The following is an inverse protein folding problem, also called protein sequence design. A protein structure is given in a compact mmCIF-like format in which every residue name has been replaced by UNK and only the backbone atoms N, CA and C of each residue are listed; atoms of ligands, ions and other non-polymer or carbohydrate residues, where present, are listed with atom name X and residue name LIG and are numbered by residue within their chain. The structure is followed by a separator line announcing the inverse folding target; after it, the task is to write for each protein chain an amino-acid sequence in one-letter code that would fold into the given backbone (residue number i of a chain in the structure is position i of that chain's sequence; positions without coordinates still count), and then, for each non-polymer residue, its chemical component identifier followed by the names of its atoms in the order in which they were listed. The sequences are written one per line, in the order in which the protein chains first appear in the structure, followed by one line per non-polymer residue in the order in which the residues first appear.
data_IF_773453976950
#
_entry.id   IF_773453976950
#
_cell.length_a   1.000
_cell.length_b   1.000
_cell.length_c   1.000
_cell.angle_alpha   90.00
_cell.angle_beta   90.00
_cell.angle_gamma   90.00
#
_symmetry.space_group_name_H-M   'P 1'
#
loop_
_entity.id
_entity.type
_entity.pdbx_description
1 polymer ?
#
# COMPACT_ATOMS: atom_id res chain seq x y z
N UNK A 1 -8.04 -5.27 13.02
CA UNK A 1 -7.29 -6.50 14.02
C UNK A 1 -6.32 -7.89 13.36
N UNK A 2 -5.80 -8.62 13.39
CA UNK A 2 -5.51 -9.47 13.27
C UNK A 2 -6.40 -10.00 11.80
N UNK A 3 -7.56 -10.76 12.27
CA UNK A 3 -8.41 -11.37 11.24
C UNK A 3 -8.34 -10.41 9.82
N UNK A 4 -8.55 -8.98 10.29
CA UNK A 4 -8.71 -8.36 9.15
C UNK A 4 -7.50 -8.32 8.30
N UNK A 5 -6.07 -7.96 8.76
CA UNK A 5 -5.07 -8.23 8.33
C UNK A 5 -5.02 -9.43 7.47
N UNK A 6 -5.15 -10.54 8.00
CA UNK A 6 -5.01 -11.77 7.15
C UNK A 6 -5.79 -11.93 5.86
N UNK A 7 -7.05 -11.26 6.00
CA UNK A 7 -8.31 -11.26 4.72
C UNK A 7 -7.41 -10.32 3.97
N UNK A 8 -6.81 -9.36 3.76
CA UNK A 8 -6.00 -8.56 3.36
C UNK A 8 -5.05 -9.06 2.57
N UNK A 9 -4.36 -9.93 3.30
CA UNK A 9 -2.89 -10.84 2.66
C UNK A 9 -3.93 -12.23 1.91
N UNK A 10 -4.39 -12.52 1.98
CA UNK A 10 -5.12 -13.21 1.33
C UNK A 10 -5.42 -12.67 -0.03
N UNK A 11 -6.13 -11.71 -0.04
CA UNK A 11 -6.85 -10.85 -0.94
C UNK A 11 -5.69 -10.22 -2.24
N UNK A 12 -4.54 -10.05 -1.41
CA UNK A 12 -3.03 -9.46 -2.22
C UNK A 12 -2.38 -10.70 -2.55
N UNK A 13 -2.52 -12.13 -2.43
CA UNK A 13 -2.08 -13.11 -2.60
C UNK A 13 -2.69 -13.45 -3.45
N UNK A 14 -4.17 -13.40 -3.69
CA UNK A 14 -4.68 -13.60 -4.87
C UNK A 14 -4.71 -12.61 -5.86
N UNK A 15 -4.89 -11.33 -5.56
CA UNK A 15 -4.37 -10.43 -7.35
C UNK A 15 -3.24 -10.46 -7.64
N UNK A 16 -2.16 -11.40 -7.24
CA UNK A 16 -0.72 -11.35 -7.70
C UNK A 16 -0.37 -12.72 -7.02
N UNK A 17 -1.08 -13.86 -8.15
CA UNK A 17 -0.94 -15.51 -7.74
C UNK A 17 -0.12 -15.96 -8.31
N UNK A 18 1.32 -15.33 -8.47
CA UNK A 18 2.79 -15.62 -8.97
C UNK A 18 3.64 -14.96 -8.86
N UNK A 19 4.77 -16.11 -8.66
CA UNK A 19 6.50 -14.74 -7.96
C UNK A 19 6.62 -14.89 -6.20
N UNK A 20 7.53 -14.25 -6.15
CA UNK A 20 7.79 -13.63 -4.60
C UNK A 20 7.05 -12.64 -4.52
N UNK A 21 6.71 -12.26 -3.17
CA UNK A 21 6.32 -10.90 -2.84
C UNK A 21 6.42 -10.36 -1.27
N UNK A 22 7.26 -9.13 -1.64
CA UNK A 22 7.36 -8.22 -0.61
C UNK A 22 6.66 -7.35 0.07
N UNK A 23 6.19 -7.10 1.24
CA UNK A 23 5.30 -6.09 1.79
C UNK A 23 5.61 -5.40 2.72
N UNK A 24 5.84 -4.00 2.19
CA UNK A 24 6.51 -2.92 3.35
C UNK A 24 5.50 -2.28 3.88
N UNK A 25 5.93 -2.19 5.23
CA UNK A 25 4.74 -2.61 6.54
C UNK A 25 5.26 -1.60 7.61
N UNK A 26 4.91 -0.63 8.31
CA UNK A 26 5.20 -0.13 9.05
C UNK A 26 5.05 -0.68 10.37
N UNK A 27 5.86 -0.41 11.10
CA UNK A 27 6.18 -1.25 12.63
C UNK A 27 4.92 -1.31 13.48
N UNK A 28 3.96 -1.30 13.30
CA UNK A 28 2.55 -2.32 14.00
C UNK A 28 2.78 -2.90 14.51
N UNK A 29 1.65 -2.85 15.95
CA UNK A 29 1.62 -4.66 16.97
C UNK A 29 0.40 -5.30 15.22
N UNK A 30 -0.14 -5.15 14.62
CA UNK A 30 -1.08 -6.09 14.29
C UNK A 30 -0.30 -6.74 13.40
N UNK A 31 0.98 -6.02 12.73
CA UNK A 31 1.62 -6.68 12.08
C UNK A 31 3.00 -7.80 12.15
N UNK A 32 2.86 -7.76 13.61
CA UNK A 32 4.01 -8.86 14.11
C UNK A 32 3.59 -9.55 15.38
N UNK A 33 2.29 -9.77 15.16
CA UNK A 33 1.23 -10.33 16.09
C UNK A 33 1.81 -12.23 15.71
N UNK A 34 1.79 -12.86 16.54
CA UNK A 34 2.38 -14.21 16.80
C UNK A 34 0.88 -15.06 16.19
N UNK A 35 0.16 -14.62 15.81
CA UNK A 35 -0.98 -15.28 15.06
C UNK A 35 -1.14 -15.11 13.38
N UNK A 36 0.18 -14.43 13.38
CA UNK A 36 0.22 -14.18 11.35
C UNK A 36 1.37 -15.25 11.14
N UNK A 37 1.80 -15.95 11.99
CA UNK A 37 2.61 -17.13 11.98
C UNK A 37 2.10 -18.23 11.63
N UNK A 38 1.68 -19.04 11.51
CA UNK A 38 0.99 -19.93 10.53
C UNK A 38 0.24 -19.57 9.72
N UNK A 39 -0.17 -18.77 9.02
CA UNK A 39 -0.61 -17.91 7.67
C UNK A 39 0.83 -17.50 6.57
N UNK A 40 1.69 -17.08 6.97
CA UNK A 40 3.11 -16.94 6.89
C UNK A 40 3.76 -17.79 6.54
N UNK A 41 3.74 -19.10 7.34
CA UNK A 41 4.58 -20.23 6.85
C UNK A 41 3.56 -21.04 5.56
N UNK A 42 2.21 -21.10 5.23
CA UNK A 42 1.66 -21.41 4.45
C UNK A 42 1.80 -21.02 3.26
N UNK A 43 2.29 -19.50 3.66
CA UNK A 43 2.94 -18.45 2.53
C UNK A 43 4.09 -18.45 1.52
N UNK A 44 5.02 -19.27 1.91
CA UNK A 44 6.35 -18.74 2.18
C UNK A 44 6.75 -17.50 1.17
N UNK A 45 5.92 -17.43 -0.31
CA UNK A 45 5.89 -16.86 -1.19
C UNK A 45 6.23 -15.10 -0.68
N UNK A 46 5.28 -15.06 0.15
CA UNK A 46 5.20 -13.64 1.11
C UNK A 46 5.69 -13.64 2.09
N UNK A 47 6.89 -11.93 2.18
CA UNK A 47 7.42 -11.82 2.96
C UNK A 47 7.13 -10.82 3.40
N UNK A 48 6.85 -10.17 4.60
CA UNK A 48 7.05 -9.04 5.13
C UNK A 48 8.29 -8.28 5.89
N UNK A 49 8.18 -7.20 5.31
CA UNK A 49 9.67 -6.01 5.34
C UNK A 49 9.04 -5.35 6.61
N UNK A 50 9.57 -4.51 7.87
CA UNK A 50 9.70 -3.60 8.63
C UNK A 50 10.15 -3.01 8.66
N UNK A 51 9.30 -1.44 8.40
CA UNK A 51 10.20 0.07 8.26
C UNK A 51 11.08 -0.04 10.07
N UNK A 52 11.76 0.51 10.10
CA UNK A 52 12.21 1.04 12.16
C UNK A 52 11.05 1.76 12.27
N UNK A 53 11.32 1.59 13.54
CA UNK A 53 10.13 2.22 14.59
C UNK A 53 10.39 3.86 14.24
N UNK A 54 9.24 4.71 14.02
CA UNK A 54 8.95 6.36 13.92
C UNK A 54 9.94 6.74 12.62
N UNK A 55 9.35 6.42 12.14
CA UNK A 55 9.82 6.22 10.33
C UNK A 55 9.13 6.37 8.81
N UNK A 56 8.03 7.25 9.70
CA UNK A 56 6.72 6.83 8.46
C UNK A 56 7.68 7.80 7.18
N UNK A 57 7.93 8.83 7.13
CA UNK A 57 8.95 9.16 5.69
C UNK A 57 9.66 8.16 4.61
N UNK A 58 10.06 7.03 5.59
CA UNK A 58 10.18 6.05 4.75
C UNK A 58 9.43 5.16 4.00
N UNK A 59 8.45 5.53 4.33
CA UNK A 59 7.07 4.80 3.61
C UNK A 59 6.63 5.33 2.47
N UNK A 60 6.76 5.06 1.38
CA UNK A 60 6.56 5.42 0.19
C UNK A 60 5.20 5.41 -0.12
N UNK A 61 4.24 4.87 0.58
CA UNK A 61 2.61 4.97 0.78
C UNK A 61 2.36 6.50 1.26
N UNK A 62 3.06 7.05 2.25
CA UNK A 62 2.68 8.39 2.83
C UNK A 62 2.92 9.86 1.30
N UNK A 63 4.34 9.30 0.63
CA UNK A 63 4.43 10.25 -0.47
C UNK A 63 3.45 9.93 -1.75
N UNK A 64 2.86 8.64 -1.28
CA UNK A 64 2.12 8.97 -2.39
C UNK A 64 0.25 9.51 -2.23
N UNK A 65 0.01 9.26 -0.73
CA UNK A 65 -1.14 10.35 0.02
C UNK A 65 -0.83 11.49 -0.70
N UNK A 66 0.21 12.11 -0.27
CA UNK A 66 0.35 13.67 -0.57
C UNK A 66 0.20 13.96 -2.10
N UNK A 67 0.85 13.27 -2.99
CA UNK A 67 0.45 13.67 -4.36
C UNK A 67 -0.81 13.14 -5.01
N UNK A 68 -1.18 12.27 -4.15
CA UNK A 68 -2.64 12.04 -4.57
C UNK A 68 -3.72 13.20 -3.89
N UNK A 69 -3.57 13.95 -2.55
CA UNK A 69 -4.19 14.93 -2.27
C UNK A 69 -4.08 15.74 -2.94
N UNK A 70 -2.39 16.46 -3.40
CA UNK A 70 -2.21 17.51 -4.13
C UNK A 70 -2.78 17.62 -5.94
N UNK A 71 -2.51 16.55 -6.79
CA UNK A 71 -3.66 16.40 -7.89
C UNK A 71 -4.48 16.37 -8.21
N UNK A 72 -5.52 15.53 -6.96
CA UNK A 72 -6.73 15.09 -7.17
C UNK A 72 -7.87 15.92 -6.12
N UNK A 73 -7.24 16.00 -5.06
CA UNK A 73 -8.25 16.55 -4.14
C UNK A 73 -8.61 18.00 -3.74
N UNK A 74 -6.99 18.23 -3.24
CA UNK A 74 -7.02 19.78 -3.07
C UNK A 74 -6.88 21.20 -3.67
N UNK A 75 -7.10 20.71 -5.07
CA UNK A 75 -6.93 21.43 -6.25
C UNK A 75 -8.41 21.68 -6.98
N UNK A 76 -9.74 20.56 -6.37
CA UNK A 76 -10.46 20.25 -7.29
C UNK A 76 -11.59 20.71 -6.39
N UNK A 77 -12.96 21.16 -6.32
CA UNK A 77 -13.92 21.10 -6.08
C UNK A 77 -14.83 20.05 -6.35
N UNK A 78 -15.75 19.55 -5.28
CA UNK A 78 -16.54 18.19 -5.65
C UNK A 78 -17.66 18.52 -4.68
N UNK A 79 -19.04 18.05 -5.96
CA UNK A 79 -20.43 18.79 -4.96
C UNK A 79 -20.80 17.48 -4.95
N UNK A 80 -19.96 15.95 -5.46
CA UNK A 80 -21.35 14.94 -5.18
C UNK A 80 -19.65 14.13 -4.63
N UNK A 81 -19.99 13.01 -3.63
CA UNK A 81 -19.11 12.05 -3.39
C UNK A 81 -18.19 11.01 -3.93
N UNK A 82 -19.76 10.63 -5.23
CA UNK A 82 -18.77 9.76 -6.16
C UNK A 82 -17.98 10.53 -7.16
N UNK A 83 -18.08 11.41 -7.53
CA UNK A 83 -17.34 12.16 -8.26
C UNK A 83 -15.57 12.53 -7.74
N UNK A 84 -15.66 12.58 -6.19
CA UNK A 84 -14.02 12.08 -5.47
C UNK A 84 -13.66 11.08 -6.47
N UNK A 85 -14.55 10.15 -5.92
CA UNK A 85 -14.42 8.39 -6.09
C UNK A 85 -13.80 7.94 -7.19
N UNK A 86 -14.91 8.80 -8.90
CA UNK A 86 -14.03 8.54 -9.86
C UNK A 86 -12.75 9.06 -10.09
N UNK A 87 -12.76 10.05 -9.73
CA UNK A 87 -11.10 10.80 -10.16
C UNK A 87 -10.22 10.30 -9.36
N UNK A 88 -10.10 9.30 -7.83
CA UNK A 88 -8.97 8.90 -7.17
C UNK A 88 -9.10 7.50 -7.85
N UNK A 89 -9.97 7.11 -8.62
CA UNK A 89 -10.23 5.73 -9.04
C UNK A 89 -8.92 5.91 -10.62
N UNK A 90 -9.25 6.84 -11.13
CA UNK A 90 -8.44 7.96 -12.74
C UNK A 90 -7.40 7.70 -12.04
N UNK A 91 -6.74 8.20 -11.25
CA UNK A 91 -5.02 8.88 -10.93
C UNK A 91 -4.32 7.34 -10.22
N UNK A 92 -4.85 6.89 -9.73
CA UNK A 92 -4.49 5.15 -9.48
C UNK A 92 -4.91 4.41 -10.77
N UNK A 93 -5.23 4.48 -11.48
CA UNK A 93 -5.03 3.84 -13.13
C UNK A 93 -4.49 4.75 -13.88
N UNK A 94 -3.97 5.73 -13.28
CA UNK A 94 -2.88 6.27 -14.10
C UNK A 94 -1.50 5.78 -13.79
N UNK A 95 -1.26 6.07 -12.36
CA UNK A 95 -0.15 5.59 -11.59
C UNK A 95 0.37 4.10 -12.03
N UNK A 96 -0.87 3.43 -11.98
CA UNK A 96 -0.40 2.16 -12.42
C UNK A 96 -0.09 1.57 -13.83
N UNK A 97 -0.21 2.57 -14.84
CA UNK A 97 0.50 2.29 -16.05
C UNK A 97 1.54 2.77 -16.41
N UNK A 98 1.98 3.25 -15.68
CA UNK A 98 3.94 3.51 -15.28
C UNK A 98 4.34 3.62 -14.01
N UNK A 99 4.34 2.19 -13.55
CA UNK A 99 5.12 1.64 -12.40
C UNK A 99 6.82 2.19 -12.09
N UNK A 100 7.53 2.51 -13.01
CA UNK A 100 8.64 2.43 -12.68
C UNK A 100 8.85 4.09 -12.91
N UNK A 101 7.82 4.56 -12.96
CA UNK A 101 7.79 6.25 -13.50
C UNK A 101 7.07 6.77 -12.03
N UNK A 102 6.17 5.56 -11.65
CA UNK A 102 5.54 5.97 -10.31
C UNK A 102 6.61 5.78 -8.88
N UNK A 103 7.17 4.89 -9.06
CA UNK A 103 8.29 4.54 -8.25
C UNK A 103 9.45 5.55 -8.03
N UNK A 104 9.91 5.70 -9.32
CA UNK A 104 11.16 6.93 -9.43
C UNK A 104 10.43 8.43 -8.55
N UNK A 105 9.20 8.66 -8.85
CA UNK A 105 8.85 9.82 -7.87
C UNK A 105 8.25 9.81 -6.44
N UNK A 106 8.37 8.13 -6.23
CA UNK A 106 7.97 7.85 -4.98
C UNK A 106 9.28 7.43 -3.86
N UNK A 107 10.40 7.65 -4.57
CA UNK A 107 11.44 6.68 -3.95
C UNK A 107 11.72 7.65 -3.03
N UNK A 108 12.42 6.98 -2.05
CA UNK A 108 12.88 7.93 -0.52
C UNK A 108 14.29 7.35 -0.91
N UNK A 109 14.83 8.59 -0.89
CA UNK A 109 16.52 8.27 -1.06
C UNK A 109 17.19 7.74 0.54
N UNK A 110 17.57 6.85 0.60
CA UNK A 110 17.61 6.30 2.26
C UNK A 110 19.37 6.75 2.30
#
# INVERSE_FOLDING_TARGET
DVAAFVRFLEDLLTAYPTGKMALILDNSRIHHAIALQPFLKKHPRLQLVFLPPYSPNLNPVEGLWLWLKADVVNNIFFEKFYTIRLHVSQFMKRINKHPMQTIDRLLVRL
#
